data_IF_396438039414
#
_entry.id   IF_396438039414
#
_cell.length_a   1.000
_cell.length_b   1.000
_cell.length_c   1.000
_cell.angle_alpha   90.00
_cell.angle_beta   90.00
_cell.angle_gamma   90.00
#
_symmetry.space_group_name_H-M   'P 1'
#
loop_
_entity.id
_entity.type
_entity.pdbx_description
1 polymer ?
#
# COMPACT_ATOMS: atom_id res chain seq x y z
N UNK A 1 43.59 -5.69 -1.33
CA UNK A 1 42.39 -6.45 -2.37
C UNK A 1 42.23 -5.07 -3.19
N UNK A 2 42.65 -5.77 -4.84
CA UNK A 2 42.72 -5.08 -5.81
C UNK A 2 41.62 -4.03 -6.07
N UNK A 3 42.22 -3.10 -6.86
CA UNK A 3 41.27 -1.48 -6.91
C UNK A 3 39.58 -1.99 -7.81
N UNK A 4 40.03 -3.09 -8.45
CA UNK A 4 38.56 -3.50 -9.05
C UNK A 4 37.69 -4.27 -8.30
N UNK A 5 38.16 -5.28 -7.22
CA UNK A 5 37.24 -5.88 -6.45
C UNK A 5 36.79 -4.70 -5.53
N UNK A 6 37.35 -3.61 -5.27
CA UNK A 6 37.03 -2.59 -4.62
C UNK A 6 35.91 -1.58 -4.87
N UNK A 7 35.75 -1.45 -6.25
CA UNK A 7 34.82 -0.75 -6.85
C UNK A 7 33.93 -1.91 -6.94
N UNK A 8 33.49 -3.43 -6.95
CA UNK A 8 32.55 -4.24 -7.48
C UNK A 8 32.08 -4.40 -6.38
N UNK A 9 32.40 -4.07 -4.94
CA UNK A 9 32.35 -4.10 -3.60
C UNK A 9 31.47 -3.16 -3.80
N UNK A 10 31.25 -1.65 -3.70
CA UNK A 10 30.66 -0.30 -3.99
C UNK A 10 29.80 -0.18 -4.67
N UNK A 11 29.73 -0.96 -6.20
CA UNK A 11 28.65 -0.79 -6.84
C UNK A 11 27.34 -1.84 -6.31
N UNK A 12 27.76 -3.08 -5.82
CA UNK A 12 27.24 -4.15 -5.40
C UNK A 12 26.61 -3.19 -4.19
N UNK A 13 26.90 -2.49 -3.20
CA UNK A 13 26.07 -2.09 -1.98
C UNK A 13 25.49 -0.86 -2.26
N UNK A 14 25.77 -0.22 -3.48
CA UNK A 14 24.77 0.81 -4.24
C UNK A 14 23.98 0.48 -4.63
N UNK A 15 23.62 -0.85 -5.55
CA UNK A 15 22.71 -1.29 -5.68
C UNK A 15 21.71 -2.10 -4.77
N UNK A 16 22.01 -2.56 -3.74
CA UNK A 16 21.31 -2.72 -2.77
C UNK A 16 20.80 -1.76 -1.72
N UNK A 17 21.17 -0.65 -1.68
CA UNK A 17 20.44 0.69 -1.34
C UNK A 17 19.36 0.81 -2.33
N UNK A 18 19.13 0.91 -3.32
CA UNK A 18 18.25 1.43 -4.27
C UNK A 18 17.16 0.38 -5.01
N UNK A 19 17.07 -0.90 -4.08
CA UNK A 19 16.12 -1.86 -4.15
C UNK A 19 14.71 -1.78 -3.28
N UNK A 20 14.95 -0.89 -2.40
CA UNK A 20 13.42 -0.49 -1.22
C UNK A 20 12.39 -0.24 -1.80
N UNK A 21 11.88 -0.15 -2.31
CA UNK A 21 10.15 0.00 -3.78
C UNK A 21 9.83 -1.32 -3.66
N UNK A 22 9.19 -2.27 -2.20
CA UNK A 22 8.51 -3.07 -2.50
C UNK A 22 6.94 -2.60 -3.09
N UNK A 23 6.47 -2.45 -4.28
CA UNK A 23 5.18 -2.87 -4.69
C UNK A 23 4.37 -3.08 -3.90
N UNK A 24 3.36 -2.27 -3.46
CA UNK A 24 2.35 -2.85 -2.54
C UNK A 24 1.35 -3.94 -2.83
N UNK A 25 0.80 -4.47 -2.56
CA UNK A 25 -0.11 -4.96 -3.15
C UNK A 25 -1.87 -4.90 -2.47
N UNK A 26 -2.84 -4.98 -2.41
CA UNK A 26 -4.09 -5.04 -1.52
C UNK A 26 -4.55 -6.41 -1.37
N UNK A 27 -4.28 -7.01 -0.38
CA UNK A 27 -4.17 -8.54 -0.43
C UNK A 27 -5.80 -9.10 -0.80
N UNK A 28 -5.92 -10.74 -1.44
CA UNK A 28 -7.05 -11.25 -1.58
C UNK A 28 -8.23 -11.33 -0.27
N UNK A 29 -7.43 -11.41 0.82
CA UNK A 29 -8.12 -11.29 1.91
C UNK A 29 -8.99 -10.02 2.78
N UNK A 30 -7.93 -9.19 1.99
CA UNK A 30 -8.50 -7.61 2.33
C UNK A 30 -9.99 -6.84 1.32
N UNK A 31 -9.34 -7.55 -0.29
CA UNK A 31 -10.66 -7.78 -0.89
C UNK A 31 -11.77 -8.48 -1.25
N UNK A 32 -11.28 -9.66 -0.28
CA UNK A 32 -12.56 -10.16 0.04
C UNK A 32 -13.46 -9.68 1.50
N UNK A 33 -12.73 -9.22 2.21
CA UNK A 33 -13.73 -7.98 3.01
C UNK A 33 -14.69 -7.24 2.54
N UNK A 34 -14.76 -6.90 1.36
CA UNK A 34 -16.00 -6.20 0.62
C UNK A 34 -17.08 -7.21 0.55
N UNK A 35 -16.59 -8.31 0.35
CA UNK A 35 -18.30 -9.47 0.51
C UNK A 35 -19.05 -9.59 2.25
N UNK A 36 -18.22 -9.24 2.66
CA UNK A 36 -18.89 -8.81 4.32
C UNK A 36 -19.81 -7.66 4.48
N UNK A 37 -21.15 -8.26 3.98
CA UNK A 37 -22.02 -7.41 4.48
C UNK A 37 -22.56 -6.83 5.98
N UNK A 38 -21.35 -5.67 6.42
CA UNK A 38 -21.25 -5.46 7.83
C UNK A 38 -22.02 -6.04 8.46
N UNK A 39 -21.59 -7.62 9.08
CA UNK A 39 -22.06 -8.43 10.02
C UNK A 39 -22.13 -9.97 9.34
N UNK A 40 -21.43 -10.28 9.49
CA UNK A 40 -21.47 -11.71 9.01
C UNK A 40 -19.77 -12.46 8.59
N UNK A 41 -18.66 -12.49 9.55
CA UNK A 41 -17.12 -13.06 9.45
C UNK A 41 -17.89 -14.31 9.71
N UNK A 42 -18.45 -15.21 8.79
CA UNK A 42 -19.06 -16.79 8.78
C UNK A 42 -17.96 -17.51 9.74
N UNK A 43 -16.58 -17.04 9.85
CA UNK A 43 -15.87 -18.02 10.31
C UNK A 43 -14.99 -17.49 11.15
N UNK A 44 -15.13 -15.84 11.91
CA UNK A 44 -13.54 -15.26 12.11
C UNK A 44 -14.53 -14.32 13.75
N UNK A 45 -16.34 -14.59 13.76
CA UNK A 45 -16.57 -14.28 14.69
C UNK A 45 -16.18 -14.67 16.31
N UNK A 46 -14.97 -15.56 16.43
CA UNK A 46 -13.95 -15.17 18.01
C UNK A 46 -12.97 -14.83 17.85
N UNK A 47 -12.50 -14.19 17.10
CA UNK A 47 -11.40 -13.35 16.92
C UNK A 47 -11.75 -11.57 17.16
N UNK A 48 -11.36 -11.11 18.55
CA UNK A 48 -11.68 -9.97 18.55
C UNK A 48 -10.27 -8.91 17.68
N UNK A 49 -10.52 -8.43 16.77
CA UNK A 49 -9.76 -7.85 15.95
C UNK A 49 -9.54 -6.52 16.81
N UNK A 50 -8.45 -6.07 16.10
CA UNK A 50 -7.87 -4.62 17.34
C UNK A 50 -8.87 -3.51 16.19
N UNK A 51 -9.31 -2.34 16.44
CA UNK A 51 -9.82 -1.07 15.98
C UNK A 51 -8.92 -0.90 14.58
N UNK A 52 -9.32 -0.29 13.71
CA UNK A 52 -8.42 0.19 12.68
C UNK A 52 -7.87 1.60 13.30
N UNK A 53 -6.47 1.97 13.03
CA UNK A 53 -6.10 3.38 13.21
C UNK A 53 -6.63 3.99 12.52
N UNK A 54 -6.76 3.77 11.22
CA UNK A 54 -7.22 4.89 10.29
C UNK A 54 -8.64 5.21 10.16
N UNK A 55 -8.77 6.58 10.23
CA UNK A 55 -10.41 6.86 10.17
C UNK A 55 -10.92 6.93 8.95
N UNK A 56 -11.19 6.05 7.92
CA UNK A 56 -11.61 5.49 6.95
C UNK A 56 -13.07 6.56 6.89
N UNK A 57 -13.71 7.16 7.41
CA UNK A 57 -15.11 7.88 7.53
C UNK A 57 -14.54 8.77 6.54
N UNK A 58 -13.38 9.74 7.04
CA UNK A 58 -12.81 11.30 6.29
C UNK A 58 -12.38 10.94 5.15
N UNK A 59 -12.45 9.55 4.26
CA UNK A 59 -11.83 9.44 3.17
C UNK A 59 -12.54 10.00 1.97
N UNK A 60 -12.14 10.62 1.24
CA UNK A 60 -12.53 10.75 -0.29
C UNK A 60 -13.01 9.72 -1.19
N UNK A 61 -14.34 9.51 -1.09
CA UNK A 61 -14.85 8.41 -1.97
C UNK A 61 -15.40 8.72 -3.28
N UNK A 62 -14.69 10.00 -3.46
CA UNK A 62 -15.62 10.30 -5.13
C UNK A 62 -14.68 9.69 -6.26
N UNK A 63 -13.31 9.75 -5.18
CA UNK A 63 -12.22 8.63 -6.66
C UNK A 63 -13.23 7.19 -6.46
N UNK A 64 -13.67 6.54 -6.32
CA UNK A 64 -13.69 5.35 -6.37
C UNK A 64 -15.57 5.75 -6.96
N UNK A 65 -16.83 6.63 -6.58
CA UNK A 65 -17.82 6.62 -6.80
C UNK A 65 -17.80 7.72 -8.20
N UNK A 66 -17.10 8.21 -8.71
CA UNK A 66 -16.93 8.99 -9.95
C UNK A 66 -16.97 7.96 -10.82
N UNK A 67 -16.50 7.07 -10.73
CA UNK A 67 -15.94 5.84 -12.15
C UNK A 67 -16.53 4.55 -11.94
N UNK A 68 -16.58 4.54 -10.69
CA UNK A 68 -17.10 2.96 -10.39
C UNK A 68 -18.93 3.09 -10.41
N UNK A 69 -19.76 3.14 -11.55
CA UNK A 69 -20.99 3.22 -11.71
C UNK A 69 -21.70 2.01 -12.13
N UNK A 70 -23.22 1.80 -11.88
CA UNK A 70 -23.87 0.79 -12.26
C UNK A 70 -24.73 1.05 -13.47
N UNK A 71 -25.60 0.55 -13.83
CA UNK A 71 -25.62 -0.83 -13.30
C UNK A 71 -24.76 -2.28 -14.11
N UNK A 72 -24.05 -1.40 -14.58
CA UNK A 72 -22.60 -2.92 -15.32
C UNK A 72 -21.26 -2.69 -14.46
N UNK A 73 -21.46 -1.53 -13.56
CA UNK A 73 -20.20 -1.71 -12.87
C UNK A 73 -18.71 -1.72 -13.41
N UNK A 74 -18.23 -1.26 -14.69
CA UNK A 74 -17.20 -1.97 -14.81
C UNK A 74 -15.71 -2.01 -14.84
N UNK A 75 -15.19 -3.77 -15.10
CA UNK A 75 -14.24 -3.96 -14.09
C UNK A 75 -13.04 -3.00 -13.97
N UNK A 76 -12.43 -2.87 -15.17
CA UNK A 76 -11.81 -1.88 -15.27
C UNK A 76 -11.48 -0.65 -14.88
N UNK A 77 -12.70 -0.22 -14.40
CA UNK A 77 -13.15 0.96 -14.18
C UNK A 77 -13.04 1.53 -12.72
N UNK A 78 -13.90 -0.15 -11.91
CA UNK A 78 -13.91 -0.22 -10.84
C UNK A 78 -12.52 -0.37 -10.39
N UNK A 79 -12.06 -1.32 -10.56
CA UNK A 79 -10.50 -2.08 -10.02
C UNK A 79 -10.00 -0.75 -10.12
N UNK A 80 -9.24 -0.19 -10.84
CA UNK A 80 -8.44 0.69 -10.81
C UNK A 80 -8.89 2.59 -10.05
N UNK A 81 -10.23 2.15 -10.00
CA UNK A 81 -10.77 3.41 -8.81
C UNK A 81 -10.76 2.48 -7.26
N UNK A 82 -11.15 1.72 -6.99
CA UNK A 82 -10.27 0.91 -6.13
C UNK A 82 -8.71 0.69 -5.84
N UNK A 83 -7.88 0.42 -6.22
CA UNK A 83 -6.43 0.87 -6.56
C UNK A 83 -6.55 2.04 -5.90
N UNK A 84 -6.59 2.99 -6.52
CA UNK A 84 -6.10 4.58 -6.04
C UNK A 84 -7.19 4.90 -4.83
N UNK A 85 -8.01 4.46 -4.24
CA UNK A 85 -8.40 4.71 -2.79
C UNK A 85 -7.84 3.73 -1.83
N UNK A 86 -7.19 2.77 -2.29
CA UNK A 86 -6.73 1.92 -1.36
C UNK A 86 -5.44 1.80 -0.90
N UNK A 87 -4.61 1.54 -1.86
CA UNK A 87 -3.12 1.39 -2.54
C UNK A 87 -2.55 2.27 -1.08
N UNK A 88 -2.60 3.53 -1.37
CA UNK A 88 -2.26 4.49 0.37
C UNK A 88 -2.36 3.69 1.83
N UNK A 89 -2.74 3.05 1.59
CA UNK A 89 -3.80 2.19 3.01
C UNK A 89 -3.31 0.92 3.46
N UNK A 90 -2.67 -0.04 2.10
CA UNK A 90 -1.83 -1.42 2.21
C UNK A 90 -1.35 -1.66 3.10
N UNK A 91 -0.60 -0.98 4.24
CA UNK A 91 0.02 -1.20 5.19
C UNK A 91 -0.95 -1.49 6.91
N UNK A 92 -2.01 -1.21 6.05
CA UNK A 92 -3.24 -0.99 7.25
C UNK A 92 -4.56 -2.09 6.85
N UNK A 93 -4.69 -2.18 5.91
CA UNK A 93 -5.94 -3.13 5.40
C UNK A 93 -5.56 -4.59 4.80
N UNK A 94 -4.36 -4.41 4.55
CA UNK A 94 -3.86 -6.38 4.85
C UNK A 94 -3.65 -6.85 5.99
N UNK A 95 -3.48 -6.12 7.30
CA UNK A 95 -3.47 -6.61 8.36
C UNK A 95 -4.71 -7.63 8.40
N UNK A 96 -4.99 -8.49 8.84
CA UNK A 96 -5.80 -9.47 9.36
C UNK A 96 -5.75 -9.24 10.50
N UNK A 97 -5.33 -8.74 11.37
CA UNK A 97 -5.54 -8.53 13.28
C UNK A 97 -6.51 -7.72 13.64
N UNK A 98 -6.89 -6.74 12.29
CA UNK A 98 -7.70 -5.39 12.20
C UNK A 98 -8.95 -5.39 11.45
N UNK A 99 -10.12 -4.47 11.87
CA UNK A 99 -10.86 -4.22 11.26
C UNK A 99 -10.76 -3.25 9.78
N UNK A 100 -9.78 -2.90 9.67
CA UNK A 100 -9.20 -2.16 8.96
C UNK A 100 -10.13 -2.06 7.34
N UNK A 101 -9.60 -3.49 6.87
CA UNK A 101 -10.16 -3.79 5.34
C UNK A 101 -11.83 -3.93 5.91
N UNK A 102 -12.16 -4.35 6.55
CA UNK A 102 -13.68 -4.54 7.02
C UNK A 102 -14.39 -2.81 7.29
N UNK A 103 -13.80 -1.99 7.43
CA UNK A 103 -14.24 -0.54 7.56
C UNK A 103 -14.17 0.20 6.81
N UNK A 104 -12.97 0.13 5.82
CA UNK A 104 -12.84 0.47 4.52
C UNK A 104 -13.76 -0.16 3.80
N UNK A 105 -13.94 -1.11 3.73
CA UNK A 105 -15.09 -1.40 2.78
C UNK A 105 -16.46 -1.36 3.02
N UNK A 106 -16.85 -0.96 4.12
CA UNK A 106 -17.90 -0.97 5.04
C UNK A 106 -18.63 0.86 4.26
N UNK A 107 -17.43 1.70 4.40
CA UNK A 107 -17.99 3.05 4.01
C UNK A 107 -17.80 3.21 2.34
N UNK A 108 -16.73 2.20 1.65
CA UNK A 108 -16.85 2.42 0.50
C UNK A 108 -18.54 2.10 -0.24
N UNK A 109 -19.02 0.81 0.29
CA UNK A 109 -20.05 0.60 0.00
C UNK A 109 -21.48 1.27 -0.12
N UNK A 110 -21.30 1.81 1.21
CA UNK A 110 -22.27 2.96 2.04
C UNK A 110 -22.35 4.48 1.23
N UNK A 111 -21.27 4.95 0.76
CA UNK A 111 -21.30 6.25 0.07
C UNK A 111 -21.25 5.55 -1.47
N UNK A 112 -21.10 5.06 -2.29
CA UNK A 112 -21.33 4.33 -3.68
C UNK A 112 -22.12 3.54 -3.37
N UNK A 113 -23.00 3.00 -2.67
CA UNK A 113 -24.05 1.83 -2.99
C UNK A 113 -23.93 1.12 -3.75
N UNK A 114 -22.48 0.00 -3.41
CA UNK A 114 -22.42 -0.87 -3.88
C UNK A 114 -22.95 -2.09 -3.93
N UNK A 115 -23.27 -3.29 -4.62
CA UNK A 115 -23.60 -4.05 -3.80
C UNK A 115 -22.63 -4.95 -2.84
N UNK A 116 -22.71 -5.52 -2.04
CA UNK A 116 -22.15 -6.59 -1.41
C UNK A 116 -21.08 -8.03 -2.05
N UNK A 117 -19.51 -7.66 -2.32
CA UNK A 117 -19.17 -8.44 -2.73
C UNK A 117 -18.73 -7.99 -4.14
N UNK A 118 -19.24 -6.98 -5.01
CA UNK A 118 -19.06 -6.38 -5.62
C UNK A 118 -17.39 -6.38 -6.40
N UNK A 119 -16.46 -5.91 -5.25
CA UNK A 119 -15.49 -5.41 -5.46
C UNK A 119 -14.56 -6.70 -5.12
N UNK A 120 -14.83 -7.93 -4.29
CA UNK A 120 -14.16 -9.51 -4.74
C UNK A 120 -14.29 -10.68 -6.13
N UNK A 121 -15.83 -10.07 -5.89
CA UNK A 121 -16.18 -11.08 -7.49
C UNK A 121 -15.53 -10.17 -8.28
N UNK A 122 -15.03 -9.10 -8.53
CA UNK A 122 -14.61 -7.98 -10.34
C UNK A 122 -13.12 -8.22 -10.52
N UNK A 123 -12.82 -7.55 -8.83
CA UNK A 123 -11.48 -7.42 -9.10
C UNK A 123 -10.31 -8.56 -8.30
N UNK A 124 -9.71 -9.25 -9.78
CA UNK A 124 -8.65 -9.99 -9.71
C UNK A 124 -7.90 -9.85 -10.35
N UNK A 125 -6.33 -10.04 -10.32
CA UNK A 125 -5.08 -9.74 -10.70
C UNK A 125 -3.82 -10.76 -10.93
N UNK A 126 -3.46 -11.23 -9.32
CA UNK A 126 -2.83 -12.03 -9.34
C UNK A 126 -3.42 -12.93 -8.19
N UNK A 127 -2.02 -13.57 -7.83
CA UNK A 127 -2.29 -14.88 -6.91
C UNK A 127 -2.32 -13.71 -5.46
N UNK A 128 -1.63 -12.89 -5.35
CA UNK A 128 -1.39 -12.09 -3.95
C UNK A 128 -2.50 -11.26 -3.75
N UNK A 129 -3.71 -10.26 -5.23
CA UNK A 129 -4.41 -9.72 -5.12
C UNK A 129 -4.01 -8.81 -6.16
N UNK A 130 -4.45 -7.31 -5.51
CA UNK A 130 -4.25 -6.53 -6.59
C UNK A 130 -2.62 -5.44 -6.43
N UNK A 131 -2.12 -4.94 -7.90
CA UNK A 131 -0.81 -4.94 -7.56
C UNK A 131 -0.98 -3.30 -7.58
N UNK A 132 -0.31 -2.57 -6.46
CA UNK A 132 -0.49 -1.13 -6.26
C UNK A 132 1.04 -0.60 -6.74
N UNK A 133 0.62 0.54 -7.60
CA UNK A 133 1.93 1.24 -8.19
C UNK A 133 3.19 1.41 -7.10
N UNK A 134 4.82 0.96 -7.89
CA UNK A 134 5.44 0.89 -6.84
C UNK A 134 5.56 2.70 -6.00
N UNK A 135 5.10 3.65 -6.89
CA UNK A 135 5.58 5.03 -6.31
C UNK A 135 4.31 5.25 -5.39
N UNK A 136 3.53 4.64 -4.80
CA UNK A 136 2.72 4.44 -4.42
C UNK A 136 2.85 5.36 -2.79
N UNK A 137 2.52 6.52 -2.34
CA UNK A 137 3.18 6.90 -0.68
C UNK A 137 2.33 5.91 0.21
N UNK A 138 2.69 5.28 1.32
CA UNK A 138 1.73 5.11 2.27
C UNK A 138 1.56 5.79 3.37
N UNK A 139 -0.14 5.72 3.55
CA UNK A 139 -0.39 7.48 4.65
C UNK A 139 0.17 6.25 5.88
N UNK A 140 0.00 7.73 6.48
CA UNK A 140 0.15 7.27 8.28
C UNK A 140 -0.85 7.77 8.88
N UNK A 141 -1.36 7.42 9.63
CA UNK A 141 -1.95 7.68 11.34
C UNK A 141 -1.87 9.05 11.78
N UNK A 142 -2.22 10.34 11.65
CA UNK A 142 -2.03 11.11 12.23
C UNK A 142 -1.10 12.01 11.71
N UNK A 143 -0.72 11.95 10.37
CA UNK A 143 0.11 12.88 9.86
C UNK A 143 -0.68 13.82 9.15
N UNK A 144 -0.82 14.64 9.37
CA UNK A 144 -1.51 15.98 8.47
C UNK A 144 -0.67 16.26 7.54
N UNK A 145 -1.13 15.96 5.99
CA UNK A 145 -0.26 16.16 4.84
C UNK A 145 1.06 17.18 5.02
N UNK A 146 1.86 16.15 5.02
CA UNK A 146 3.32 16.75 4.63
C UNK A 146 3.59 16.12 2.94
N UNK A 147 3.05 16.67 2.22
CA UNK A 147 3.52 16.68 1.05
C UNK A 147 4.41 15.62 0.62
N UNK A 148 4.41 14.71 -0.46
CA UNK A 148 5.40 13.92 -0.71
C UNK A 148 6.59 14.69 -1.28
N UNK A 149 7.64 14.13 -0.09
CA UNK A 149 8.76 14.99 -0.41
C UNK A 149 9.82 14.36 -0.93
N UNK A 150 10.04 14.44 -2.06
CA UNK A 150 11.31 14.57 -2.90
C UNK A 150 12.54 14.29 -1.62
N UNK A 151 12.23 15.60 -0.72
CA UNK A 151 13.30 15.70 0.22
C UNK A 151 13.38 14.84 1.47
N UNK A 152 12.55 14.12 1.41
CA UNK A 152 12.70 13.05 2.73
C UNK A 152 13.30 11.53 2.17
N UNK A 153 12.84 11.51 0.75
CA UNK A 153 13.85 10.55 0.22
C UNK A 153 15.46 10.81 0.36
N UNK A 154 15.63 12.23 -0.33
CA UNK A 154 17.04 12.44 -0.16
C UNK A 154 17.78 12.83 1.44
N UNK A 155 16.55 12.97 2.14
CA UNK A 155 17.65 12.73 3.68
C UNK A 155 17.48 11.70 4.39
N UNK A 156 16.72 10.57 4.04
CA UNK A 156 16.64 9.37 4.48
C UNK A 156 17.99 8.23 3.88
N UNK A 157 18.22 8.75 2.42
CA UNK A 157 19.46 8.30 1.87
C UNK A 157 20.97 9.14 1.97
N UNK A 158 20.97 10.11 2.12
CA UNK A 158 22.10 10.79 2.23
C UNK A 158 22.63 11.02 3.69
N UNK A 159 22.37 10.79 4.25
CA UNK A 159 22.94 9.79 5.73
C UNK A 159 24.19 8.50 5.55
N UNK A 160 23.68 7.56 4.93
CA UNK A 160 24.30 6.50 4.85
C UNK A 160 24.83 6.63 3.31
N UNK A 161 24.29 7.20 2.19
CA UNK A 161 25.22 7.43 1.00
C UNK A 161 26.61 8.45 1.17
N UNK A 162 26.35 9.54 2.37
CA UNK A 162 27.52 10.20 2.62
C UNK A 162 28.58 9.21 3.64
N UNK A 163 28.25 8.39 4.65
CA UNK A 163 28.55 7.44 5.30
C UNK A 163 29.39 6.12 4.24
N UNK A 164 28.79 6.03 3.27
CA UNK A 164 29.29 4.95 2.10
C UNK A 164 30.66 5.48 1.58
N UNK A 165 30.48 6.83 1.12
CA UNK A 165 31.40 7.45 0.34
C UNK A 165 32.39 7.51 0.91
N UNK A 166 32.25 8.06 2.52
CA UNK A 166 33.73 8.64 3.11
C UNK A 166 34.34 7.37 3.49
N UNK A 167 33.62 6.34 3.73
CA UNK A 167 34.40 5.12 4.21
C UNK A 167 35.39 4.46 2.36
N UNK A 168 34.76 4.85 1.74
CA UNK A 168 35.27 4.64 0.38
C UNK A 168 36.65 5.54 0.24
N UNK A 169 36.16 6.55 0.63
CA UNK A 169 37.84 7.66 0.52
C UNK A 169 38.71 7.20 1.47
N UNK A 170 38.34 6.61 2.49
CA UNK A 170 39.44 6.24 3.51
C UNK A 170 40.02 4.74 3.18
N UNK A 171 39.44 3.39 2.60
CA UNK A 171 39.74 2.61 1.78
C UNK A 171 40.69 2.73 0.62
N UNK A 172 40.53 4.18 -0.10
CA UNK A 172 41.88 4.42 -1.58
C UNK A 172 42.83 4.65 -0.84
N UNK A 173 42.74 5.29 0.04
CA UNK A 173 43.74 6.06 0.59
C UNK A 173 44.89 5.10 1.24
N UNK A 174 44.17 3.87 1.62
CA UNK A 174 45.02 2.72 2.63
C UNK A 174 45.44 1.34 1.68
#
# INVERSE_FOLDING_TARGET
MSLHARVALFAAALAAVLAASTAGFISNEAVGASSAASGGAGRSLLQAKKDCPVNFEEANYTVITSRCKGPMYPPALCCQALKDLACPFTAYINDAQTTCAASMFSYINLYGKYPPGLFANTCKEGANGLECPEDTPQMKPGEDKAASSAAAIVAAVARPVLAAVSAFLMLIVS
#
